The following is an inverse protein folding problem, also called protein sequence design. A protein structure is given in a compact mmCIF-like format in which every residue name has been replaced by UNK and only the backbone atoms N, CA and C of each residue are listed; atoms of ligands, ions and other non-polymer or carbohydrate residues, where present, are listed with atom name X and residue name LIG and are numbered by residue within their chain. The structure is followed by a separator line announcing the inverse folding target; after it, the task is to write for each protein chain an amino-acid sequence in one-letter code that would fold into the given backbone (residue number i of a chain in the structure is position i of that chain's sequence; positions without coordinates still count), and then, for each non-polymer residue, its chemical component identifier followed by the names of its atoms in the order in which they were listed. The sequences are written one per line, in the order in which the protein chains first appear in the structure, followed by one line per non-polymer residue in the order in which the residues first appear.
data_IF_153870119959
#
_entry.id   IF_153870119959
#
_cell.length_a   1.000
_cell.length_b   1.000
_cell.length_c   1.000
_cell.angle_alpha   90.00
_cell.angle_beta   90.00
_cell.angle_gamma   90.00
#
_symmetry.space_group_name_H-M   'P 1'
#
loop_
_entity.id
_entity.type
_entity.pdbx_description
1 polymer ?
#
# COMPACT_ATOMS: atom_id res chain seq x y z
N UNK A 1 2.84 12.57 49.72
CA UNK A 1 1.81 11.41 48.59
C UNK A 1 2.05 12.01 47.01
N UNK A 2 3.37 10.64 46.98
CA UNK A 2 3.79 10.32 45.80
C UNK A 2 3.07 9.46 44.64
N UNK A 3 2.68 10.26 43.33
CA UNK A 3 2.17 9.44 42.10
C UNK A 3 3.24 8.61 41.46
N UNK A 4 2.29 7.41 41.52
CA UNK A 4 3.40 6.20 40.68
C UNK A 4 3.23 6.95 39.05
N UNK A 5 3.51 7.20 38.49
CA UNK A 5 3.70 7.19 37.01
C UNK A 5 3.77 5.90 36.50
N UNK A 6 2.39 5.40 35.10
CA UNK A 6 2.06 4.63 34.96
C UNK A 6 2.93 4.36 33.91
N UNK A 7 4.09 3.61 33.33
CA UNK A 7 4.90 3.21 32.30
C UNK A 7 3.91 2.51 31.83
N UNK A 8 3.73 2.62 30.14
CA UNK A 8 2.99 2.01 29.19
C UNK A 8 3.98 1.69 28.55
N UNK A 9 3.98 0.11 28.44
CA UNK A 9 5.07 -0.46 27.65
C UNK A 9 4.53 -0.67 26.61
N UNK A 10 4.50 -0.21 25.51
CA UNK A 10 4.70 -0.03 23.96
C UNK A 10 5.01 -1.55 23.30
N UNK A 11 3.97 -1.91 22.95
CA UNK A 11 4.37 -3.67 22.36
C UNK A 11 5.42 -3.32 21.56
N UNK A 12 6.88 -3.97 21.82
CA UNK A 12 7.87 -4.34 20.98
C UNK A 12 7.34 -4.89 19.51
N UNK A 13 7.63 -4.52 18.76
CA UNK A 13 7.36 -4.81 17.01
C UNK A 13 8.36 -5.49 16.81
N UNK A 14 8.62 -6.63 17.10
CA UNK A 14 9.56 -7.10 16.31
C UNK A 14 10.17 -7.23 15.20
N UNK A 15 10.38 -6.24 14.82
CA UNK A 15 11.56 -6.29 13.26
C UNK A 15 12.40 -7.28 13.14
N UNK A 16 11.84 -8.45 12.08
CA UNK A 16 12.91 -9.59 12.07
C UNK A 16 14.08 -8.75 11.36
N UNK A 17 15.22 -8.59 11.98
CA UNK A 17 16.45 -8.31 11.48
C UNK A 17 16.58 -9.32 9.96
N UNK A 18 15.91 -8.91 8.83
CA UNK A 18 16.63 -10.08 8.05
C UNK A 18 18.42 -9.29 7.84
N UNK A 19 18.98 -10.96 8.73
CA UNK A 19 20.26 -10.72 8.56
C UNK A 19 20.80 -10.45 6.91
N UNK A 20 21.75 -9.81 7.09
CA UNK A 20 22.31 -9.25 5.71
C UNK A 20 22.60 -10.73 5.05
N UNK A 21 21.99 -10.80 4.60
CA UNK A 21 22.18 -12.25 3.01
C UNK A 21 23.55 -11.56 2.49
N UNK A 22 24.26 -12.02 2.16
CA UNK A 22 25.01 -11.55 1.22
C UNK A 22 24.46 -11.21 -0.37
N UNK A 23 24.27 -10.32 -0.86
CA UNK A 23 23.74 -9.71 -1.66
C UNK A 23 24.29 -10.32 -3.08
N UNK A 24 23.79 -11.58 -3.18
CA UNK A 24 23.46 -11.99 -4.46
C UNK A 24 22.91 -10.45 -5.58
N UNK A 25 23.54 -10.87 -6.81
CA UNK A 25 23.03 -9.83 -7.39
C UNK A 25 21.71 -10.40 -8.10
N UNK A 26 20.51 -9.91 -7.69
CA UNK A 26 19.50 -10.07 -8.51
C UNK A 26 19.66 -10.67 -9.33
N UNK A 27 19.26 -11.58 -10.13
CA UNK A 27 19.42 -12.08 -11.63
C UNK A 27 18.58 -11.10 -12.48
N UNK A 28 19.29 -10.33 -13.54
CA UNK A 28 18.84 -9.41 -14.05
C UNK A 28 17.71 -9.69 -14.82
N UNK A 29 17.12 -11.04 -15.33
CA UNK A 29 16.26 -11.74 -16.52
C UNK A 29 15.07 -11.99 -15.83
N UNK A 30 15.43 -12.63 -14.46
CA UNK A 30 14.10 -12.54 -13.17
C UNK A 30 13.44 -11.36 -12.74
N UNK A 31 14.33 -10.10 -12.42
CA UNK A 31 14.08 -8.85 -11.99
C UNK A 31 13.35 -8.42 -13.13
N UNK A 32 13.39 -8.46 -14.45
CA UNK A 32 12.99 -7.64 -15.59
C UNK A 32 11.48 -8.29 -15.82
N UNK A 33 11.54 -9.84 -15.46
CA UNK A 33 10.19 -10.72 -15.76
C UNK A 33 9.21 -9.62 -14.52
N UNK A 34 9.59 -9.97 -13.15
CA UNK A 34 9.02 -9.73 -12.01
C UNK A 34 8.31 -8.56 -12.43
N UNK A 35 9.55 -7.37 -12.49
CA UNK A 35 8.76 -5.92 -12.85
C UNK A 35 7.42 -5.86 -14.29
N UNK A 36 7.80 -6.54 -15.30
CA UNK A 36 7.06 -6.75 -16.00
C UNK A 36 5.53 -6.95 -15.61
N UNK A 37 5.72 -8.33 -15.10
CA UNK A 37 3.95 -8.47 -14.32
C UNK A 37 3.67 -8.19 -13.86
N UNK A 38 4.70 -7.12 -12.32
CA UNK A 38 3.94 -6.22 -11.40
C UNK A 38 3.03 -5.09 -12.57
N UNK A 39 3.57 -4.73 -13.10
CA UNK A 39 3.14 -3.62 -13.76
C UNK A 39 1.89 -3.90 -14.79
N UNK A 40 1.94 -5.05 -15.10
CA UNK A 40 0.75 -5.80 -16.36
C UNK A 40 -0.64 -6.06 -15.35
N UNK A 41 -0.36 -6.30 -13.74
CA UNK A 41 -0.81 -6.37 -12.81
C UNK A 41 -1.53 -5.07 -12.49
N UNK A 42 -0.93 -4.08 -12.41
CA UNK A 42 -1.36 -2.39 -12.06
C UNK A 42 -2.01 -2.19 -13.46
N UNK A 43 -1.39 -2.50 -14.43
CA UNK A 43 -2.24 -2.33 -15.73
C UNK A 43 -3.78 -2.62 -15.57
N UNK A 44 -3.96 -3.99 -15.63
CA UNK A 44 -5.47 -4.90 -15.43
C UNK A 44 -5.75 -4.20 -13.98
N UNK A 45 -5.61 -3.68 -13.12
CA UNK A 45 -6.64 -3.01 -12.43
C UNK A 45 -7.23 -2.03 -12.48
N UNK A 46 -5.88 -0.86 -13.34
CA UNK A 46 -6.33 0.03 -14.18
C UNK A 46 -7.86 -0.18 -14.68
N UNK A 47 -7.46 -0.80 -16.50
CA UNK A 47 -8.50 -1.23 -16.58
C UNK A 47 -9.61 -1.84 -16.61
N UNK A 48 -10.15 -2.55 -15.14
CA UNK A 48 -10.76 -3.08 -14.75
C UNK A 48 -12.06 -2.13 -13.71
N UNK A 49 -11.44 -0.68 -13.22
CA UNK A 49 -11.53 0.68 -12.32
C UNK A 49 -12.09 1.19 -13.37
N UNK A 50 -11.34 1.26 -14.81
CA UNK A 50 -12.02 2.10 -16.13
C UNK A 50 -13.12 1.69 -16.59
N UNK A 51 -13.66 0.48 -16.84
CA UNK A 51 -14.36 -0.70 -17.41
C UNK A 51 -15.60 -0.37 -16.54
N UNK A 52 -15.70 -0.85 -15.15
CA UNK A 52 -16.57 -0.69 -14.24
C UNK A 52 -16.92 0.97 -13.46
N UNK A 53 -16.42 1.51 -13.72
CA UNK A 53 -16.40 2.59 -13.23
C UNK A 53 -17.79 3.96 -13.91
N UNK A 54 -19.15 4.29 -13.12
CA UNK A 54 -19.66 5.25 -13.84
C UNK A 54 -19.19 6.65 -13.79
N UNK A 55 -18.14 6.99 -13.63
CA UNK A 55 -17.71 8.25 -13.40
C UNK A 55 -17.12 8.93 -14.56
N UNK A 56 -17.18 9.52 -15.39
CA UNK A 56 -16.78 10.33 -16.39
C UNK A 56 -15.26 10.94 -16.56
N UNK A 57 -15.11 11.20 -15.19
CA UNK A 57 -13.36 11.70 -14.99
C UNK A 57 -12.86 10.30 -14.91
N UNK A 58 -12.95 9.27 -14.06
CA UNK A 58 -12.40 7.85 -14.37
C UNK A 58 -12.37 7.25 -16.15
N UNK A 59 -13.47 7.17 -16.51
CA UNK A 59 -13.63 6.75 -17.55
C UNK A 59 -13.49 6.87 -18.97
N UNK A 60 -13.51 8.22 -19.06
CA UNK A 60 -13.00 8.99 -20.15
C UNK A 60 -11.78 9.35 -19.83
N UNK A 61 -11.89 10.04 -18.76
CA UNK A 61 -10.29 10.93 -18.50
C UNK A 61 -9.37 10.82 -18.18
N UNK A 62 -9.13 8.80 -17.71
CA UNK A 62 -8.26 8.14 -17.00
C UNK A 62 -7.33 8.67 -15.52
N UNK A 63 -8.50 10.06 -15.04
CA UNK A 63 -8.27 10.76 -13.52
C UNK A 63 -8.19 9.48 -12.48
N UNK A 64 -7.52 8.43 -12.60
CA UNK A 64 -7.04 7.62 -11.44
C UNK A 64 -5.39 7.08 -11.77
N UNK A 65 -4.95 6.57 -10.55
CA UNK A 65 -3.69 5.87 -10.68
C UNK A 65 -3.92 4.25 -9.97
N UNK A 66 -3.31 3.12 -10.65
CA UNK A 66 -3.13 1.89 -10.06
C UNK A 66 -1.82 1.35 -9.12
N UNK A 67 -1.87 0.87 -8.32
CA UNK A 67 -0.27 0.61 -7.78
C UNK A 67 -0.05 0.03 -6.95
N UNK A 68 1.13 -1.17 -6.86
CA UNK A 68 1.11 -2.25 -5.75
C UNK A 68 2.28 -1.91 -5.13
N UNK A 69 2.24 -1.87 -3.70
CA UNK A 69 3.58 -1.26 -3.20
C UNK A 69 3.73 -2.76 -1.90
N UNK A 70 4.75 -2.53 -1.95
CA UNK A 70 5.52 -3.66 -0.55
C UNK A 70 5.16 -3.50 0.44
N UNK A 71 5.53 -4.26 1.53
CA UNK A 71 4.72 -4.04 2.79
C UNK A 71 5.01 -2.73 3.52
N UNK A 72 6.56 -2.26 3.40
CA UNK A 72 6.67 -1.15 4.36
C UNK A 72 5.83 0.13 3.28
N UNK A 73 5.07 -0.51 2.01
CA UNK A 73 4.46 1.07 1.87
C UNK A 73 5.49 1.38 0.53
N UNK A 74 6.48 0.75 0.16
CA UNK A 74 7.28 1.02 -0.90
C UNK A 74 6.72 1.12 -2.39
N UNK A 75 7.22 2.11 -3.00
CA UNK A 75 6.03 1.64 -4.68
C UNK A 75 7.06 0.67 -5.40
N UNK A 76 6.39 -0.20 -5.98
CA UNK A 76 6.69 -1.61 -6.72
C UNK A 76 6.41 -1.20 -8.07
N UNK A 77 5.43 -1.17 -8.17
CA UNK A 77 4.74 -1.02 -9.92
C UNK A 77 3.21 -0.33 -10.14
N UNK A 78 3.33 0.70 -10.54
CA UNK A 78 2.25 1.30 -11.25
C UNK A 78 1.78 1.41 -12.50
N UNK A 79 0.59 1.97 -13.09
CA UNK A 79 0.01 1.85 -13.92
C UNK A 79 0.05 3.12 -14.26
N UNK A 80 0.39 2.88 -16.10
CA UNK A 80 0.41 4.09 -16.80
C UNK A 80 -0.58 5.00 -16.97
N UNK A 81 -0.81 5.34 -16.05
CA UNK A 81 -2.56 6.77 -15.76
C UNK A 81 -1.89 7.82 -15.57
N UNK A 82 -2.51 8.46 -14.67
CA UNK A 82 -2.36 10.01 -14.30
C UNK A 82 -0.94 9.89 -13.26
N UNK A 83 0.40 9.99 -13.12
CA UNK A 83 1.07 10.20 -12.43
C UNK A 83 1.36 10.96 -10.80
N UNK A 84 0.57 11.93 -11.37
CA UNK A 84 0.26 13.12 -9.68
C UNK A 84 -0.14 12.38 -8.44
N UNK A 85 -0.77 11.20 -8.47
CA UNK A 85 -1.11 10.68 -7.63
C UNK A 85 -0.33 9.74 -6.46
N UNK A 86 0.69 9.21 -7.75
CA UNK A 86 1.54 8.52 -7.45
C UNK A 86 2.42 8.73 -5.85
N UNK A 87 2.60 10.03 -5.64
CA UNK A 87 3.27 10.63 -4.46
C UNK A 87 2.49 10.77 -3.23
N UNK A 88 1.96 11.02 -3.43
CA UNK A 88 0.36 10.75 -2.13
C UNK A 88 0.19 9.25 -1.88
N UNK A 89 0.12 8.53 -2.88
CA UNK A 89 -0.05 7.56 -2.43
C UNK A 89 0.72 6.11 -1.89
N UNK A 90 1.95 6.55 -2.02
CA UNK A 90 2.90 6.02 -1.12
C UNK A 90 3.18 6.23 0.52
N UNK A 91 3.07 7.58 0.74
CA UNK A 91 2.41 8.38 2.26
C UNK A 91 1.26 7.62 2.58
N UNK A 92 0.01 7.54 2.11
CA UNK A 92 -1.27 6.75 2.23
C UNK A 92 -0.86 5.59 2.82
N UNK A 93 -0.06 4.86 1.95
CA UNK A 93 0.18 3.73 2.20
C UNK A 93 0.62 2.99 3.16
N UNK A 94 1.72 4.07 3.63
CA UNK A 94 2.95 3.50 4.69
C UNK A 94 2.05 4.43 5.77
N UNK A 95 1.66 5.13 5.88
CA UNK A 95 0.04 6.13 6.83
C UNK A 95 -0.47 4.90 7.46
N UNK A 96 -1.20 4.32 6.67
CA UNK A 96 -1.90 3.19 6.98
C UNK A 96 -1.70 1.82 7.28
N UNK A 97 -0.30 1.37 7.13
CA UNK A 97 0.54 0.69 7.40
C UNK A 97 0.88 0.29 8.72
N UNK A 98 1.31 1.76 9.15
CA UNK A 98 1.69 2.29 10.25
C UNK A 98 0.59 2.04 11.56
N UNK A 99 -0.17 3.11 11.45
CA UNK A 99 -1.36 4.03 11.49
C UNK A 99 -2.33 2.84 12.02
N UNK A 100 -2.62 2.44 11.25
CA UNK A 100 -3.95 1.42 11.59
C UNK A 100 -4.65 0.80 12.86
N UNK A 101 -3.05 0.42 14.13
CA UNK A 101 -3.30 -0.28 15.10
C UNK A 101 -3.84 1.03 16.23
N UNK A 102 -3.46 2.14 16.12
CA UNK A 102 -3.47 3.45 16.49
C UNK A 102 -4.82 3.86 16.62
N UNK A 103 -5.72 3.55 15.35
CA UNK A 103 -7.19 3.86 15.16
C UNK A 103 -8.01 2.72 16.20
N UNK A 104 -7.19 2.09 16.52
CA UNK A 104 -7.87 1.04 17.68
C UNK A 104 -8.68 -0.17 16.81
N UNK A 105 -8.01 -0.07 15.38
CA UNK A 105 -8.72 -1.57 14.94
C UNK A 105 -7.88 -2.42 14.82
N UNK A 106 -6.55 -2.36 15.31
CA UNK A 106 -5.84 -3.74 15.28
C UNK A 106 -5.07 -3.95 14.13
N UNK A 107 -4.69 -5.13 13.18
CA UNK A 107 -3.98 -5.13 11.76
C UNK A 107 -5.02 -5.46 11.38
N UNK A 108 -4.18 -5.09 9.82
CA UNK A 108 -4.87 -5.74 8.58
C UNK A 108 -5.18 -7.06 8.91
N UNK A 109 -6.69 -7.23 8.42
CA UNK A 109 -7.33 -8.47 8.10
C UNK A 109 -7.15 -8.87 6.48
N UNK A 110 -7.38 -10.22 6.00
CA UNK A 110 -8.06 -10.95 4.68
C UNK A 110 -8.96 -9.89 4.58
N UNK A 111 -9.55 -9.32 3.15
CA UNK A 111 -10.80 -8.77 2.58
C UNK A 111 -11.13 -7.41 3.11
N UNK A 112 -9.83 -7.02 4.21
CA UNK A 112 -10.05 -5.35 4.23
C UNK A 112 -9.78 -4.73 3.64
N UNK A 113 -10.54 -3.51 3.48
CA UNK A 113 -10.37 -2.48 2.61
C UNK A 113 -9.81 -1.38 3.28
N UNK A 114 -8.84 -0.59 2.92
CA UNK A 114 -9.54 0.90 3.26
C UNK A 114 -9.28 1.96 2.72
N UNK A 115 -10.19 2.78 2.96
CA UNK A 115 -10.15 4.29 2.17
C UNK A 115 -9.72 5.31 3.19
N UNK A 116 -9.23 6.28 2.65
CA UNK A 116 -8.86 7.33 3.24
C UNK A 116 -8.12 8.50 1.26
N UNK A 117 -8.94 9.99 2.15
CA UNK A 117 -8.52 10.56 1.22
C UNK A 117 -7.64 12.18 2.34
N UNK A 118 -7.56 12.21 3.63
CA UNK A 118 -7.17 13.35 4.23
C UNK A 118 -5.94 13.07 4.30
N UNK A 119 -5.30 14.42 3.86
CA UNK A 119 -3.50 14.99 3.38
C UNK A 119 -2.86 14.82 4.67
N UNK A 120 -3.18 14.67 6.17
CA UNK A 120 -2.01 13.95 6.92
C UNK A 120 -2.30 12.74 6.88
N UNK A 121 -2.71 11.72 6.45
CA UNK A 121 -2.78 10.14 6.00
C UNK A 121 -2.14 10.13 4.31
N UNK A 122 -1.43 10.91 4.04
CA UNK A 122 -1.10 11.08 2.77
C UNK A 122 -2.19 11.30 1.58
N UNK A 123 -3.10 11.77 1.74
CA UNK A 123 -4.34 12.78 0.80
C UNK A 123 -3.41 13.34 0.00
N UNK A 124 -3.78 13.73 -1.44
CA UNK A 124 -3.15 14.76 -2.01
C UNK A 124 -4.35 16.09 -2.08
N UNK A 125 -5.54 15.75 -2.19
CA UNK A 125 -6.93 16.72 -1.61
C UNK A 125 -8.06 15.54 -1.20
N UNK A 126 -9.30 16.12 -1.07
CA UNK A 126 -10.33 15.65 -0.14
C UNK A 126 -10.92 15.24 -1.34
N UNK A 127 -11.30 15.23 -2.03
CA UNK A 127 -11.81 14.61 -3.96
C UNK A 127 -11.29 13.36 -3.84
N UNK A 128 -9.98 13.53 -4.19
CA UNK A 128 -9.59 12.02 -4.13
C UNK A 128 -9.08 10.79 -3.00
N UNK A 129 -10.17 9.89 -3.53
CA UNK A 129 -10.20 8.41 -2.44
C UNK A 129 -9.31 7.69 -2.81
N UNK A 130 -8.18 7.41 -2.06
CA UNK A 130 -7.05 6.19 -2.49
C UNK A 130 -8.09 5.10 -1.76
N UNK A 131 -8.26 3.91 -2.17
CA UNK A 131 -8.55 2.65 -1.28
C UNK A 131 -7.15 1.84 -1.89
N UNK A 132 -6.97 1.32 -0.06
CA UNK A 132 -5.79 0.47 -0.10
C UNK A 132 -6.11 -0.80 0.72
N UNK A 133 -5.88 -2.21 -0.22
CA UNK A 133 -6.15 -3.42 0.45
C UNK A 133 -4.48 -4.34 0.25
N UNK A 134 -4.90 -4.82 1.52
CA UNK A 134 -3.15 -5.74 2.07
C UNK A 134 -3.60 -7.11 1.19
N UNK A 135 -3.04 -7.33 0.81
CA UNK A 135 -2.49 -8.96 -0.49
C UNK A 135 -1.60 -9.99 1.05
N UNK A 136 -2.11 -11.02 1.44
CA UNK A 136 -1.42 -11.58 2.50
C UNK A 136 -1.16 -12.67 1.59
N UNK A 137 0.10 -13.56 1.73
CA UNK A 137 0.54 -14.75 1.60
C UNK A 137 -0.73 -15.46 1.29
N UNK A 138 -0.71 -16.73 0.75
CA UNK A 138 -1.75 -18.11 0.64
C UNK A 138 -1.64 -18.56 1.50
N UNK A 139 -0.76 -19.12 2.05
CA UNK A 139 0.05 -20.18 3.60
C UNK A 139 0.13 -19.06 4.25
N UNK A 140 -0.03 -18.40 4.96
CA UNK A 140 0.24 -17.62 6.15
C UNK A 140 -0.52 -16.20 6.30
N UNK A 141 -0.66 -16.02 7.41
CA UNK A 141 -0.88 -14.76 7.78
C UNK A 141 0.05 -13.59 7.48
N UNK A 142 0.69 -13.14 6.19
CA UNK A 142 1.63 -12.24 6.37
C UNK A 142 1.11 -11.51 4.99
N UNK A 143 1.27 -9.84 5.02
CA UNK A 143 1.03 -9.37 4.22
C UNK A 143 2.66 -9.09 3.09
N UNK A 144 2.24 -9.61 2.21
CA UNK A 144 2.87 -9.79 1.28
C UNK A 144 3.07 -8.09 0.16
N UNK A 145 2.34 -7.88 -0.22
CA UNK A 145 1.89 -6.37 -0.83
C UNK A 145 0.71 -5.71 -0.28
N UNK A 146 0.86 -4.70 -0.49
CA UNK A 146 -0.71 -3.70 -0.92
C UNK A 146 -1.07 -3.07 -2.16
N UNK A 147 -2.35 -3.34 -2.55
CA UNK A 147 -2.95 -2.97 -3.81
C UNK A 147 -3.57 -1.17 -3.89
N UNK A 148 -3.17 -0.67 -4.38
CA UNK A 148 -4.29 0.83 -3.78
C UNK A 148 -4.33 1.29 -5.57
#
# INVERSE_FOLDING_TARGET
MTNPTRSINAPHIRYRSYSIMTRTAADPILLSLFANRFMAVAESMGRSLQQTSISTNIKERLDFSCAIFAPDGSLIANAPHLPVHLGSMSFAVQYQAKNLHTLGKGSFKRGDVVLTNHPVAGGSHLPDITCITPVFAPDRDEIIFFTA
#
